data_IF_244983343337
#
_entry.id   IF_244983343337
#
_cell.length_a   1.000
_cell.length_b   1.000
_cell.length_c   1.000
_cell.angle_alpha   90.00
_cell.angle_beta   90.00
_cell.angle_gamma   90.00
#
_symmetry.space_group_name_H-M   'P 1'
#
loop_
_entity.id
_entity.type
_entity.pdbx_description
1 polymer ?
#
# COMPACT_ATOMS: atom_id res chain seq x y z
N UNK A 1 17.22 15.15 -32.00
CA UNK A 1 15.71 15.88 -30.92
C UNK A 1 14.67 15.35 -31.26
N UNK A 2 14.15 14.96 -32.22
CA UNK A 2 12.92 14.05 -32.09
C UNK A 2 13.03 12.83 -31.43
N UNK A 3 13.92 12.26 -31.84
CA UNK A 3 13.86 10.85 -31.18
C UNK A 3 14.48 10.49 -29.63
N UNK A 4 15.38 11.65 -29.09
CA UNK A 4 15.07 11.97 -27.87
C UNK A 4 14.17 12.24 -27.24
N UNK A 5 13.47 13.05 -27.20
CA UNK A 5 11.65 13.48 -26.54
C UNK A 5 10.95 11.88 -26.73
N UNK A 6 10.93 11.81 -27.99
CA UNK A 6 9.95 10.15 -27.89
C UNK A 6 10.63 9.11 -27.04
N UNK A 7 11.88 9.02 -27.03
CA UNK A 7 12.27 7.95 -25.72
C UNK A 7 12.50 8.73 -24.43
N UNK A 8 12.51 9.63 -24.19
CA UNK A 8 11.77 10.68 -22.96
C UNK A 8 10.48 10.28 -22.66
N UNK A 9 9.39 10.86 -23.75
CA UNK A 9 8.11 10.37 -23.28
C UNK A 9 7.63 8.55 -22.96
N UNK A 10 8.00 7.94 -23.66
CA UNK A 10 8.20 6.05 -23.31
C UNK A 10 8.20 5.74 -21.94
N UNK A 11 9.67 6.73 -21.30
CA UNK A 11 10.33 6.58 -20.10
C UNK A 11 9.42 6.88 -19.17
N UNK A 12 8.73 8.12 -19.47
CA UNK A 12 8.05 8.87 -18.25
C UNK A 12 6.86 8.26 -17.98
N UNK A 13 5.94 7.56 -19.32
CA UNK A 13 4.50 6.59 -19.17
C UNK A 13 4.86 5.24 -18.81
N UNK A 14 6.13 4.54 -18.72
CA UNK A 14 6.49 3.46 -17.85
C UNK A 14 6.15 4.00 -16.57
N UNK A 15 7.05 5.15 -16.04
CA UNK A 15 7.54 5.29 -15.15
C UNK A 15 6.09 5.93 -14.33
N UNK A 16 4.86 6.10 -15.05
CA UNK A 16 3.77 6.86 -14.27
C UNK A 16 2.65 5.41 -13.96
N UNK A 17 3.10 4.65 -14.93
CA UNK A 17 2.57 2.85 -15.20
C UNK A 17 2.66 2.76 -13.41
N UNK A 18 4.16 2.46 -13.04
CA UNK A 18 4.40 1.94 -12.12
C UNK A 18 3.96 2.41 -10.55
N UNK A 19 4.10 3.76 -11.04
CA UNK A 19 3.46 4.95 -9.58
C UNK A 19 1.96 4.22 -9.51
N UNK A 20 1.44 4.53 -10.69
CA UNK A 20 -0.22 3.64 -10.33
C UNK A 20 0.10 2.79 -9.73
N UNK A 21 0.78 1.77 -10.20
CA UNK A 21 0.70 0.10 -9.53
C UNK A 21 0.98 -0.14 -7.96
N UNK A 22 2.03 0.73 -7.87
CA UNK A 22 2.31 1.07 -5.83
C UNK A 22 1.60 1.92 -5.43
N UNK A 23 0.62 2.50 -5.95
CA UNK A 23 -0.68 3.40 -5.14
C UNK A 23 -1.94 2.27 -5.17
N UNK A 24 -1.96 1.78 -6.09
CA UNK A 24 -3.36 0.43 -6.32
C UNK A 24 -3.04 -0.86 -4.95
N UNK A 25 -1.76 -1.22 -5.18
CA UNK A 25 -1.45 -1.78 -4.20
C UNK A 25 -1.44 -1.10 -2.70
N UNK A 26 -0.85 -0.36 -2.64
CA UNK A 26 -1.06 0.13 -0.85
C UNK A 26 -2.68 0.53 -0.72
N UNK A 27 -3.34 0.89 -1.47
CA UNK A 27 -4.59 1.18 -1.49
C UNK A 27 -5.33 -0.45 -1.19
N UNK A 28 -5.41 -1.34 -1.67
CA UNK A 28 -6.12 -2.16 -1.66
C UNK A 28 -5.51 -2.93 -0.32
N UNK A 29 -4.40 -2.69 0.46
CA UNK A 29 -4.06 -3.32 1.91
C UNK A 29 -4.64 -2.46 2.86
N UNK A 30 -5.92 -1.67 2.69
CA UNK A 30 -6.08 -1.17 3.87
C UNK A 30 -6.96 -1.90 5.42
N UNK A 31 -7.52 -2.97 4.29
CA UNK A 31 -8.13 -4.13 4.89
C UNK A 31 -7.03 -5.01 6.09
N UNK A 32 -5.91 -4.93 5.55
CA UNK A 32 -4.64 -5.27 6.14
C UNK A 32 -4.55 -4.82 7.35
N UNK A 33 -4.32 -3.25 7.91
CA UNK A 33 -4.48 -2.51 8.76
C UNK A 33 -5.49 -2.71 9.62
N UNK A 34 -7.22 -2.69 9.29
CA UNK A 34 -7.82 -3.13 10.06
C UNK A 34 -7.74 -4.37 11.05
N UNK A 35 -7.45 -5.71 10.25
CA UNK A 35 -7.34 -6.99 10.50
C UNK A 35 -5.63 -6.79 11.90
N UNK A 36 -5.00 -5.91 11.62
CA UNK A 36 -4.03 -6.32 12.35
C UNK A 36 -4.26 -5.34 13.69
N UNK A 37 -5.08 -4.07 13.99
CA UNK A 37 -5.24 -3.36 14.74
C UNK A 37 -6.27 -4.46 15.67
N UNK A 38 -7.54 -4.63 14.86
CA UNK A 38 -8.83 -5.56 15.48
C UNK A 38 -7.78 -7.06 16.72
N UNK A 39 -7.10 -7.50 15.82
CA UNK A 39 -5.93 -8.57 16.64
C UNK A 39 -5.30 -7.77 17.91
N UNK A 40 -4.89 -6.60 17.97
CA UNK A 40 -4.33 -5.78 18.96
C UNK A 40 -5.48 -5.84 20.51
N UNK A 41 -6.81 -5.12 19.50
CA UNK A 41 -7.82 -4.57 20.64
C UNK A 41 -7.95 -6.28 21.21
N UNK A 42 -8.34 -7.42 20.61
CA UNK A 42 -8.97 -8.41 20.79
C UNK A 42 -7.37 -9.08 21.88
N UNK A 43 -6.72 -8.79 20.95
CA UNK A 43 -5.42 -9.31 22.90
C UNK A 43 -5.22 -8.60 23.66
N UNK A 44 -5.52 -7.22 23.87
CA UNK A 44 -5.44 -6.52 25.15
C UNK A 44 -6.72 -6.67 26.17
N UNK A 45 -7.77 -6.94 25.43
CA UNK A 45 -9.47 -7.20 26.15
C UNK A 45 -9.19 -8.67 26.94
N UNK A 46 -8.60 -9.49 25.95
CA UNK A 46 -8.18 -10.53 26.67
C UNK A 46 -7.39 -10.59 27.70
N UNK A 47 -6.44 -9.71 27.48
CA UNK A 47 -5.38 -9.81 29.07
C UNK A 47 -5.82 -8.89 30.02
N UNK A 48 -6.73 -8.09 29.74
CA UNK A 48 -7.69 -7.51 31.22
C UNK A 48 -8.69 -8.18 31.61
N UNK A 49 -9.35 -8.89 30.74
CA UNK A 49 -10.83 -9.81 31.65
C UNK A 49 -9.88 -11.20 31.93
N UNK A 50 -8.34 -11.57 31.60
CA UNK A 50 -8.28 -13.11 32.54
C UNK A 50 -6.99 -12.78 33.00
N UNK A 51 -5.90 -12.32 33.19
CA UNK A 51 -4.79 -12.02 33.56
C UNK A 51 -5.03 -10.80 34.71
N UNK A 52 -5.38 -9.99 34.51
CA UNK A 52 -5.42 -8.44 35.68
C UNK A 52 -6.71 -9.18 36.68
#
# INVERSE_FOLDING_TARGET
>A
IDSNIEDTELNVEAAHTEILKYFQSVTNNRWLMIKIFAVLIFFFIFFVVFVA
#
